data_IF_739175201871
#
_entry.id   IF_739175201871
#
_cell.length_a   1.000
_cell.length_b   1.000
_cell.length_c   1.000
_cell.angle_alpha   90.00
_cell.angle_beta   90.00
_cell.angle_gamma   90.00
#
_symmetry.space_group_name_H-M   'P 1'
#
loop_
_entity.id
_entity.type
_entity.pdbx_description
1 polymer ?
#
# COMPACT_ATOMS: atom_id res chain seq x y z
N UNK A 1 3.74 20.66 25.32
CA UNK A 1 2.73 19.72 25.79
C UNK A 1 1.82 19.44 24.77
N UNK A 2 0.81 20.36 24.88
CA UNK A 2 -0.28 20.08 24.24
C UNK A 2 -0.16 19.65 22.52
N UNK A 3 0.55 19.83 21.84
CA UNK A 3 1.41 19.75 20.22
C UNK A 3 1.46 18.18 20.30
N UNK A 4 2.18 17.54 21.49
CA UNK A 4 2.71 15.96 21.24
C UNK A 4 0.76 15.23 21.16
N UNK A 5 -0.01 15.88 22.44
CA UNK A 5 -1.15 15.31 22.95
C UNK A 5 -2.34 15.70 21.26
N UNK A 6 -2.17 16.88 20.84
CA UNK A 6 -2.80 17.08 19.74
C UNK A 6 -2.30 16.52 18.87
N UNK A 7 -1.39 15.64 18.41
CA UNK A 7 -0.37 15.01 17.44
C UNK A 7 -1.00 13.51 17.53
N UNK A 8 -0.94 13.29 18.62
CA UNK A 8 -1.68 11.99 19.01
C UNK A 8 -2.98 11.71 18.88
N UNK A 9 -3.76 12.66 19.50
CA UNK A 9 -5.29 12.79 19.06
C UNK A 9 -5.65 12.93 17.61
N UNK A 10 -4.79 13.52 16.77
CA UNK A 10 -5.38 13.79 15.73
C UNK A 10 -5.10 12.19 14.47
N UNK A 11 -3.83 11.64 15.05
CA UNK A 11 -3.55 10.37 14.82
C UNK A 11 -4.12 9.52 14.58
N UNK A 12 -5.06 8.82 16.24
CA UNK A 12 -5.89 8.12 16.66
C UNK A 12 -7.10 8.64 15.95
N UNK A 13 -7.82 10.04 15.58
CA UNK A 13 -8.98 10.17 14.78
C UNK A 13 -8.78 9.96 13.41
N UNK A 14 -7.57 10.43 12.96
CA UNK A 14 -7.52 10.06 11.20
C UNK A 14 -7.78 8.50 11.36
N UNK A 15 -6.66 7.50 12.07
CA UNK A 15 -7.03 6.01 12.09
C UNK A 15 -8.64 5.29 12.37
N UNK A 16 -9.21 5.75 12.84
CA UNK A 16 -10.73 5.67 13.11
C UNK A 16 -11.89 5.90 12.17
N UNK A 17 -11.17 7.31 11.69
CA UNK A 17 -12.66 8.00 11.28
C UNK A 17 -12.36 7.84 9.64
N UNK A 18 -11.48 7.98 9.03
CA UNK A 18 -10.63 7.54 7.51
C UNK A 18 -11.57 6.33 7.12
N UNK A 19 -10.93 5.37 7.56
CA UNK A 19 -11.69 4.11 6.92
C UNK A 19 -13.06 3.92 7.10
N UNK A 20 -14.03 4.41 7.39
CA UNK A 20 -15.16 4.58 7.76
C UNK A 20 -15.69 5.29 7.25
N UNK A 21 -15.19 6.71 6.67
CA UNK A 21 -15.65 7.29 4.85
C UNK A 21 -15.46 7.02 3.83
N UNK A 22 -13.63 6.30 3.73
CA UNK A 22 -13.63 5.59 2.70
C UNK A 22 -14.10 4.50 1.83
N UNK A 23 -14.55 3.83 2.65
CA UNK A 23 -15.49 2.48 2.94
C UNK A 23 -17.08 2.90 2.29
N UNK A 24 -17.73 4.27 2.69
CA UNK A 24 -18.91 4.36 2.65
C UNK A 24 -18.74 5.36 1.17
N UNK A 25 -17.80 5.49 0.09
CA UNK A 25 -17.39 6.25 -0.55
C UNK A 25 -17.62 5.18 -2.14
N UNK A 26 -18.39 5.69 -2.73
CA UNK A 26 -18.59 5.11 -4.34
C UNK A 26 -17.41 5.30 -5.40
N UNK A 27 -16.78 6.43 -5.20
CA UNK A 27 -15.87 6.56 -6.14
C UNK A 27 -14.66 5.66 -6.53
N UNK A 28 -14.15 5.18 -4.97
CA UNK A 28 -12.84 4.28 -5.37
C UNK A 28 -13.26 3.72 -6.55
N UNK A 29 -14.38 2.71 -6.35
CA UNK A 29 -14.07 1.86 -7.60
C UNK A 29 -13.79 2.27 -9.36
N UNK A 30 -14.44 3.98 -8.97
CA UNK A 30 -14.70 4.05 -10.73
C UNK A 30 -13.20 4.84 -10.44
N UNK A 31 -12.16 4.90 -9.58
CA UNK A 31 -10.77 5.66 -9.88
C UNK A 31 -9.77 4.60 -8.78
N UNK A 32 -9.87 3.95 -9.14
CA UNK A 32 -8.76 2.97 -8.23
C UNK A 32 -7.53 3.56 -8.04
N UNK A 33 -6.94 4.51 -8.88
CA UNK A 33 -5.38 5.11 -8.72
C UNK A 33 -5.57 6.43 -7.47
N UNK A 34 -6.33 6.92 -8.02
CA UNK A 34 -6.99 7.82 -6.98
C UNK A 34 -6.90 7.04 -5.64
N UNK A 35 -7.59 6.51 -5.48
CA UNK A 35 -8.18 5.96 -3.95
C UNK A 35 -6.94 5.08 -3.29
N UNK A 36 -5.92 4.67 -4.48
CA UNK A 36 -4.41 4.56 -3.47
C UNK A 36 -3.90 5.14 -3.40
N UNK A 37 -3.99 6.52 -4.04
CA UNK A 37 -3.15 7.95 -3.68
C UNK A 37 -3.58 7.96 -2.09
N UNK A 38 -5.39 8.34 -2.39
CA UNK A 38 -5.65 8.47 -0.69
C UNK A 38 -5.23 7.96 0.31
N UNK A 39 -5.61 6.48 -0.02
CA UNK A 39 -5.13 5.67 1.47
C UNK A 39 -3.48 5.83 1.82
N UNK A 40 -2.80 6.31 0.83
CA UNK A 40 -1.17 6.16 1.05
C UNK A 40 -1.62 7.15 1.72
N UNK A 41 -1.97 8.92 1.65
CA UNK A 41 -1.45 9.88 2.00
C UNK A 41 -2.21 9.53 3.40
N UNK A 42 -3.35 9.16 3.53
CA UNK A 42 -4.44 8.72 5.28
C UNK A 42 -3.30 7.97 6.28
N UNK A 43 -2.60 6.88 5.53
CA UNK A 43 -1.47 6.16 6.52
C UNK A 43 -0.16 7.10 6.60
N UNK A 44 0.31 7.99 5.96
CA UNK A 44 0.83 8.56 5.73
C UNK A 44 0.94 9.73 6.79
N UNK A 45 -0.28 10.20 7.17
CA UNK A 45 -0.72 11.46 8.08
C UNK A 45 -0.90 10.61 9.58
N UNK A 46 -1.29 9.44 9.75
CA UNK A 46 -1.58 8.86 10.74
C UNK A 46 0.16 8.22 11.49
N UNK A 47 0.84 7.87 10.84
CA UNK A 47 2.11 7.40 10.96
C UNK A 47 2.60 8.98 11.41
N UNK A 48 2.87 9.87 10.43
CA UNK A 48 4.07 11.38 11.11
C UNK A 48 3.14 11.26 12.01
N UNK A 49 1.75 11.91 12.13
CA UNK A 49 1.15 12.25 13.83
C UNK A 49 2.02 11.61 14.71
N UNK A 50 1.89 10.26 14.75
CA UNK A 50 2.71 9.53 16.01
C UNK A 50 4.23 9.98 16.15
N UNK A 51 4.87 9.90 15.06
CA UNK A 51 6.38 10.03 14.60
C UNK A 51 6.73 11.19 15.24
N UNK A 52 5.81 12.74 14.78
CA UNK A 52 6.21 13.94 15.38
C UNK A 52 5.68 14.27 16.79
N UNK A 53 4.19 13.25 17.61
CA UNK A 53 4.30 13.03 18.80
C UNK A 53 5.01 12.86 19.81
N UNK A 54 5.89 11.09 19.22
CA UNK A 54 7.07 11.00 19.85
C UNK A 54 8.10 11.71 19.79
N UNK A 55 8.46 12.52 18.64
CA UNK A 55 9.70 13.66 18.65
C UNK A 55 9.60 15.14 20.15
N UNK A 56 8.43 15.47 19.71
CA UNK A 56 8.32 16.54 20.89
C UNK A 56 8.00 16.10 22.61
N UNK A 57 7.41 14.60 22.51
CA UNK A 57 7.47 14.01 23.82
C UNK A 57 8.95 13.27 24.02
N UNK A 58 9.72 13.19 23.63
CA UNK A 58 11.13 13.04 24.02
C UNK A 58 12.22 14.33 24.29
N UNK A 59 11.68 15.70 23.00
CA UNK A 59 12.16 16.30 23.25
C UNK A 59 11.33 17.43 25.00
N UNK A 60 10.82 16.98 25.03
CA UNK A 60 9.81 17.63 26.30
C UNK A 60 10.87 16.67 28.03
N UNK A 61 10.82 15.39 27.37
CA UNK A 61 11.48 14.51 28.50
C UNK A 61 13.29 14.95 28.41
N UNK A 62 13.65 14.74 27.34
CA UNK A 62 14.97 14.54 27.55
C UNK A 62 15.88 16.45 26.87
N UNK A 63 16.79 16.90 27.70
CA UNK A 63 17.51 18.35 27.38
C UNK A 63 18.37 18.34 26.27
N UNK A 64 18.69 16.92 25.94
CA UNK A 64 19.85 16.88 24.72
C UNK A 64 18.97 16.97 23.88
N UNK A 65 17.86 15.69 23.59
CA UNK A 65 17.35 15.94 22.02
C UNK A 65 16.31 17.31 21.97
N UNK A 66 16.13 18.09 22.77
CA UNK A 66 15.46 19.31 22.95
C UNK A 66 17.01 20.54 22.42
N UNK A 67 18.05 20.21 23.15
CA UNK A 67 19.13 20.94 22.53
C UNK A 67 19.17 20.89 21.03
N UNK A 68 19.66 19.51 20.46
CA UNK A 68 19.49 19.14 19.13
C UNK A 68 18.34 19.55 18.11
N UNK A 69 17.06 19.17 18.62
CA UNK A 69 15.92 19.88 17.68
C UNK A 69 15.76 21.33 17.34
N UNK A 70 16.06 22.29 18.52
CA UNK A 70 15.75 23.46 18.75
C UNK A 70 17.57 24.26 18.31
N UNK A 71 18.49 23.71 17.82
CA UNK A 71 19.82 24.16 18.05
C UNK A 71 20.13 25.74 17.30
N UNK A 72 19.02 25.77 16.88
CA UNK A 72 19.44 27.23 15.50
C UNK A 72 17.88 27.61 16.23
N UNK A 73 16.99 27.78 16.59
CA UNK A 73 15.60 28.35 17.17
C UNK A 73 16.14 29.27 18.18
N UNK A 74 15.38 30.46 18.06
CA UNK A 74 15.26 31.53 18.93
C UNK A 74 14.77 31.00 20.31
N UNK A 75 14.96 31.61 21.20
CA UNK A 75 14.49 31.17 22.40
C UNK A 75 12.90 31.49 22.83
N UNK A 76 12.46 32.30 22.20
CA UNK A 76 10.64 32.41 22.19
C UNK A 76 9.95 31.24 21.48
N UNK A 77 10.96 31.00 20.40
CA UNK A 77 10.25 29.78 19.86
C UNK A 77 10.08 28.60 20.44
N UNK A 78 11.45 28.01 21.29
CA UNK A 78 11.53 27.19 22.17
C UNK A 78 10.38 27.25 23.26
N UNK A 79 10.34 28.36 23.70
CA UNK A 79 9.06 28.65 24.97
C UNK A 79 8.10 28.51 24.28
N UNK A 80 6.94 29.10 23.01
CA UNK A 80 6.04 28.49 22.57
C UNK A 80 5.79 26.90 22.84
N UNK A 81 6.50 26.44 22.60
CA UNK A 81 6.05 24.62 22.83
C UNK A 81 5.92 24.19 24.03
N UNK A 82 6.36 24.78 24.98
CA UNK A 82 5.86 24.68 26.73
C UNK A 82 6.41 23.24 27.20
N UNK A 83 7.51 22.91 26.40
CA UNK A 83 8.27 21.35 26.84
C UNK A 83 7.99 21.32 28.16
N UNK A 84 8.16 22.39 29.45
CA UNK A 84 8.44 21.92 30.69
C UNK A 84 7.27 21.52 31.06
N UNK A 85 5.85 21.46 30.79
CA UNK A 85 4.90 21.39 31.18
C UNK A 85 4.63 19.91 31.42
N UNK A 86 4.86 18.88 31.16
CA UNK A 86 4.32 17.69 31.21
C UNK A 86 5.22 16.55 32.15
N UNK A 87 6.37 17.39 32.70
CA UNK A 87 6.86 16.77 33.94
C UNK A 87 7.31 15.40 33.78
N UNK A 88 7.36 14.04 34.29
CA UNK A 88 7.82 13.18 34.28
C UNK A 88 6.86 11.99 33.35
N UNK A 89 5.45 12.82 32.65
CA UNK A 89 5.03 11.67 31.70
C UNK A 89 5.14 11.81 30.22
N UNK A 90 6.16 12.86 30.15
CA UNK A 90 6.88 12.91 28.88
C UNK A 90 7.66 12.15 28.41
N UNK A 91 8.34 11.67 29.38
CA UNK A 91 9.56 10.62 29.19
C UNK A 91 8.63 9.27 29.37
N UNK A 92 7.75 9.16 30.09
CA UNK A 92 6.92 7.51 30.05
C UNK A 92 6.24 8.03 28.57
N UNK A 93 5.70 8.83 27.80
CA UNK A 93 5.29 8.52 26.47
C UNK A 93 5.81 8.69 25.51
N UNK A 94 7.10 9.57 25.62
CA UNK A 94 8.40 9.37 24.57
C UNK A 94 8.92 7.72 24.65
N UNK A 95 9.11 6.64 25.74
CA UNK A 95 8.84 5.85 25.65
C UNK A 95 8.57 4.83 25.17
N UNK A 96 6.78 4.66 25.60
CA UNK A 96 6.20 4.27 24.95
C UNK A 96 5.70 4.21 23.50
N UNK A 97 5.74 5.27 22.97
CA UNK A 97 5.75 6.04 21.55
C UNK A 97 7.09 5.25 20.47
N UNK A 98 8.23 5.00 21.46
CA UNK A 98 9.33 4.82 20.77
C UNK A 98 9.53 3.12 20.88
N UNK A 99 9.53 2.50 22.03
CA UNK A 99 8.93 1.17 21.73
C UNK A 99 8.15 0.78 20.81
N UNK A 100 6.98 1.51 20.61
CA UNK A 100 5.72 1.14 19.79
C UNK A 100 6.58 1.59 18.18
N UNK A 101 7.38 2.50 18.24
CA UNK A 101 8.07 2.48 16.41
C UNK A 101 8.87 1.30 16.63
N UNK A 102 9.95 0.90 17.53
CA UNK A 102 11.17 -0.07 17.30
C UNK A 102 10.21 -1.68 17.09
N UNK A 103 8.82 -1.59 18.00
CA UNK A 103 8.21 -2.86 17.77
C UNK A 103 7.82 -2.89 16.33
N UNK A 104 7.47 -1.87 15.74
CA UNK A 104 7.11 -1.38 13.90
C UNK A 104 7.89 -1.97 13.54
N UNK A 105 8.90 -1.07 13.40
CA UNK A 105 10.37 -1.17 12.68
C UNK A 105 10.60 -2.76 12.37
N UNK A 106 10.53 -3.46 13.48
CA UNK A 106 10.60 -5.18 13.75
C UNK A 106 9.91 -6.00 12.91
N UNK A 107 8.67 -5.54 13.03
CA UNK A 107 7.48 -5.91 12.70
C UNK A 107 7.36 -5.91 11.04
N UNK A 108 7.72 -4.56 10.60
CA UNK A 108 7.91 -4.25 9.31
C UNK A 108 9.63 -5.48 8.79
N UNK A 109 10.37 -5.14 9.09
CA UNK A 109 11.81 -6.09 8.88
C UNK A 109 11.39 -8.05 8.70
N UNK A 110 10.43 -8.24 9.63
CA UNK A 110 10.45 -9.53 9.85
C UNK A 110 9.38 -9.77 8.79
N UNK A 111 7.94 -9.50 8.28
CA UNK A 111 7.34 -9.40 7.04
C UNK A 111 8.13 -8.99 5.79
N UNK A 112 9.15 -7.99 5.82
CA UNK A 112 9.71 -7.98 4.41
C UNK A 112 10.55 -9.41 4.12
N UNK A 113 11.66 -9.62 5.38
CA UNK A 113 12.25 -10.72 5.31
C UNK A 113 11.24 -11.93 4.74
N UNK A 114 10.30 -12.23 5.64
CA UNK A 114 9.71 -13.55 5.62
C UNK A 114 9.09 -13.30 4.06
N UNK A 115 8.25 -12.52 4.03
CA UNK A 115 7.91 -12.48 2.17
C UNK A 115 8.90 -12.84 1.46
N UNK A 116 10.61 -12.00 1.22
CA UNK A 116 11.29 -12.53 0.40
C UNK A 116 11.97 -14.05 0.52
N UNK A 117 11.90 -14.81 1.73
CA UNK A 117 12.11 -15.90 1.72
C UNK A 117 10.80 -16.89 1.30
N UNK A 118 9.41 -16.79 1.04
CA UNK A 118 8.80 -17.16 0.39
C UNK A 118 8.81 -17.13 -0.97
N UNK A 119 8.82 -16.17 -0.91
CA UNK A 119 9.42 -15.54 -3.25
C UNK A 119 10.51 -16.79 -3.19
N UNK A 120 11.38 -16.66 -2.61
CA UNK A 120 12.73 -17.41 -2.93
C UNK A 120 12.46 -18.93 -2.94
N UNK A 121 11.65 -19.72 -2.01
CA UNK A 121 11.17 -20.33 -2.09
C UNK A 121 10.34 -20.80 -3.50
N UNK A 122 9.12 -20.11 -3.50
CA UNK A 122 8.70 -19.98 -4.59
C UNK A 122 9.16 -20.47 -5.89
N UNK A 123 9.89 -19.16 -5.98
CA UNK A 123 11.02 -19.07 -7.31
C UNK A 123 11.68 -20.19 -7.53
N UNK A 124 12.41 -21.10 -6.69
CA UNK A 124 13.22 -22.16 -6.42
C UNK A 124 12.17 -23.58 -6.72
N UNK A 125 11.21 -23.67 -6.00
CA UNK A 125 10.31 -24.45 -7.09
C UNK A 125 9.41 -24.48 -8.51
N UNK A 126 9.55 -23.33 -8.76
CA UNK A 126 8.65 -23.33 -10.31
C UNK A 126 9.94 -23.62 -11.14
N UNK A 127 11.23 -22.79 -10.60
CA UNK A 127 12.17 -23.02 -11.57
C UNK A 127 12.54 -24.75 -11.51
N UNK A 128 12.25 -25.33 -10.88
CA UNK A 128 12.36 -27.15 -10.70
C UNK A 128 11.59 -27.19 -11.89
N UNK A 129 9.99 -26.93 -11.44
CA UNK A 129 9.26 -27.03 -12.34
C UNK A 129 9.06 -26.70 -14.06
N UNK A 130 9.85 -26.21 -14.06
CA UNK A 130 9.80 -25.73 -15.31
C UNK A 130 10.96 -26.31 -16.99
N UNK A 131 10.23 -27.02 -17.77
CA UNK A 131 10.73 -28.25 -18.46
C UNK A 131 12.24 -27.54 -19.40
N UNK A 132 13.21 -27.74 -18.88
CA UNK A 132 14.49 -27.27 -19.86
C UNK A 132 14.87 -28.50 -20.72
N UNK A 133 14.40 -28.05 -21.79
CA UNK A 133 14.75 -28.78 -23.15
C UNK A 133 15.90 -28.68 -23.39
N UNK A 134 16.48 -30.03 -24.11
CA UNK A 134 17.99 -30.51 -24.15
C UNK A 134 18.34 -28.77 -25.25
N UNK A 135 19.19 -28.85 -25.53
CA UNK A 135 19.82 -27.51 -25.67
C UNK A 135 19.70 -26.05 -25.80
N UNK A 136 18.43 -25.35 -25.37
CA UNK A 136 17.94 -24.47 -24.88
C UNK A 136 18.91 -23.94 -23.74
N UNK A 137 19.48 -23.01 -23.71
CA UNK A 137 19.80 -22.04 -22.49
C UNK A 137 18.98 -21.73 -21.38
N UNK A 138 19.07 -21.65 -20.52
CA UNK A 138 18.48 -21.79 -19.57
C UNK A 138 17.57 -19.93 -19.80
N UNK A 139 15.79 -20.14 -20.16
CA UNK A 139 15.02 -19.46 -20.67
C UNK A 139 15.52 -18.03 -20.51
N UNK A 140 16.34 -17.18 -21.10
CA UNK A 140 16.94 -16.08 -20.99
C UNK A 140 15.57 -14.98 -21.32
N UNK A 141 14.40 -15.40 -21.60
CA UNK A 141 13.03 -14.36 -22.08
C UNK A 141 12.61 -13.92 -21.06
N UNK A 142 11.83 -12.79 -20.73
CA UNK A 142 10.95 -12.32 -19.87
C UNK A 142 9.04 -13.38 -19.47
N UNK A 143 9.39 -14.29 -20.52
CA UNK A 143 8.33 -14.93 -20.38
C UNK A 143 8.34 -16.37 -20.08
N UNK A 144 7.95 -17.22 -19.10
CA UNK A 144 8.08 -18.68 -18.40
C UNK A 144 7.09 -19.47 -18.77
N UNK A 145 7.10 -20.19 -19.47
CA UNK A 145 6.21 -21.17 -19.51
C UNK A 145 6.03 -22.82 -18.64
N UNK A 146 4.93 -22.53 -17.60
CA UNK A 146 4.67 -23.68 -16.49
C UNK A 146 4.11 -24.79 -17.03
N UNK A 147 4.35 -25.82 -16.89
CA UNK A 147 3.45 -26.87 -17.37
C UNK A 147 2.50 -27.36 -15.94
N UNK A 148 1.69 -26.91 -16.11
CA UNK A 148 0.23 -27.55 -15.29
C UNK A 148 -1.02 -27.27 -15.60
N UNK A 149 -1.78 -27.98 -14.70
CA UNK A 149 -3.53 -28.57 -15.15
C UNK A 149 -4.29 -27.19 -14.58
N UNK A 150 -3.64 -26.60 -13.47
CA UNK A 150 -4.47 -25.04 -12.70
C UNK A 150 -4.45 -24.03 -14.24
N UNK A 151 -5.40 -23.04 -14.67
CA UNK A 151 -4.86 -22.21 -15.52
C UNK A 151 -4.09 -20.58 -14.63
N UNK A 152 -3.40 -20.15 -14.62
CA UNK A 152 -2.77 -19.06 -14.20
C UNK A 152 -1.10 -18.46 -14.88
N UNK A 153 -1.69 -17.02 -14.90
CA UNK A 153 -0.62 -16.17 -15.31
C UNK A 153 0.04 -14.92 -13.48
N UNK A 154 1.13 -15.04 -13.85
CA UNK A 154 1.45 -14.12 -12.16
C UNK A 154 2.92 -13.75 -13.32
N UNK A 155 3.22 -12.48 -12.27
CA UNK A 155 4.09 -11.63 -12.28
C UNK A 155 5.43 -12.20 -10.98
N UNK A 156 6.53 -12.66 -11.82
CA UNK A 156 7.73 -13.23 -10.58
C UNK A 156 8.95 -11.83 -10.54
N UNK A 157 8.52 -11.02 -9.34
CA UNK A 157 9.71 -10.35 -8.89
C UNK A 157 11.07 -10.65 -8.50
N UNK A 158 12.02 -10.05 -9.47
CA UNK A 158 13.56 -10.19 -8.79
C UNK A 158 14.34 -9.79 -9.70
N UNK A 159 15.47 -9.64 -9.57
CA UNK A 159 16.70 -9.77 -10.26
C UNK A 159 16.69 -9.52 -11.87
N UNK A 160 15.89 -10.43 -12.09
CA UNK A 160 15.82 -10.75 -13.45
C UNK A 160 14.02 -11.35 -13.13
N UNK A 161 13.15 -10.17 -13.50
CA UNK A 161 11.40 -10.08 -13.17
C UNK A 161 11.49 -11.52 -14.95
N UNK A 162 10.29 -12.32 -14.50
CA UNK A 162 9.57 -13.09 -15.07
C UNK A 162 7.88 -13.11 -15.23
N UNK A 163 7.43 -13.02 -16.26
CA UNK A 163 6.20 -13.62 -15.86
C UNK A 163 5.89 -14.95 -16.45
N UNK A 164 5.24 -15.25 -15.88
CA UNK A 164 4.92 -17.02 -15.42
C UNK A 164 3.46 -17.30 -16.45
N UNK A 165 3.65 -17.79 -17.17
CA UNK A 165 2.27 -18.63 -17.70
C UNK A 165 1.92 -20.28 -17.40
N UNK A 166 0.65 -20.84 -17.20
CA UNK A 166 0.52 -22.25 -17.37
C UNK A 166 0.58 -22.76 -18.49
N UNK A 167 0.59 -23.70 -18.92
CA UNK A 167 -0.13 -24.55 -20.10
C UNK A 167 -1.68 -24.96 -20.17
N UNK A 168 -1.86 -24.68 -18.88
CA UNK A 168 -3.66 -24.63 -18.92
C UNK A 168 -4.35 -23.09 -19.80
N UNK A 169 -3.40 -22.19 -19.27
CA UNK A 169 -3.92 -20.89 -19.15
C UNK A 169 -4.17 -20.81 -20.73
N UNK A 170 -2.90 -21.13 -21.39
CA UNK A 170 -2.39 -21.35 -22.77
C UNK A 170 -3.60 -21.91 -23.55
N UNK A 171 -3.78 -22.88 -23.05
CA UNK A 171 -5.08 -23.26 -23.75
C UNK A 171 -6.85 -22.63 -23.34
N UNK A 172 -6.69 -22.37 -22.45
CA UNK A 172 -8.23 -21.67 -22.30
C UNK A 172 -8.12 -20.20 -22.93
N UNK A 173 -6.85 -19.47 -22.62
CA UNK A 173 -6.89 -17.94 -23.09
C UNK A 173 -6.58 -18.06 -24.94
N UNK A 174 -7.46 -17.51 -25.58
CA UNK A 174 -7.56 -17.66 -26.82
C UNK A 174 -7.31 -16.02 -27.36
N UNK A 175 -5.99 -16.03 -28.07
CA UNK A 175 -5.99 -14.47 -28.73
C UNK A 175 -5.87 -13.51 -27.63
N UNK A 176 -6.29 -12.30 -27.87
CA UNK A 176 -6.02 -11.42 -27.60
C UNK A 176 -6.39 -11.31 -26.02
N UNK A 177 -6.99 -12.48 -25.44
CA UNK A 177 -7.35 -12.61 -24.05
C UNK A 177 -5.77 -13.14 -23.47
N UNK A 178 -5.29 -13.47 -24.07
CA UNK A 178 -3.86 -13.68 -23.64
C UNK A 178 -2.77 -12.45 -22.80
N UNK A 179 -3.39 -11.26 -24.25
CA UNK A 179 -2.17 -10.62 -24.42
C UNK A 179 -2.84 -9.29 -23.11
N UNK A 180 -3.91 -9.63 -23.10
CA UNK A 180 -4.76 -8.75 -21.79
C UNK A 180 -4.41 -9.20 -20.19
N UNK A 181 -4.35 -10.37 -20.02
CA UNK A 181 -3.88 -11.04 -18.92
C UNK A 181 -2.24 -10.68 -18.89
N UNK A 182 -1.47 -10.85 -20.01
CA UNK A 182 0.23 -10.45 -19.60
C UNK A 182 0.10 -9.03 -19.80
N UNK A 183 -0.81 -7.93 -20.08
CA UNK A 183 -0.77 -6.27 -20.05
C UNK A 183 -0.94 -6.31 -18.54
N UNK A 184 -2.19 -6.50 -17.75
CA UNK A 184 -2.87 -6.92 -16.53
C UNK A 184 -1.38 -6.83 -15.51
N UNK A 185 -0.76 -8.50 -15.63
CA UNK A 185 0.17 -8.49 -14.95
C UNK A 185 1.71 -7.49 -14.95
N UNK A 186 1.63 -6.76 -16.24
CA UNK A 186 2.91 -5.83 -16.42
C UNK A 186 1.94 -4.46 -15.51
N UNK A 187 0.97 -4.12 -15.72
CA UNK A 187 0.21 -3.10 -14.69
C UNK A 187 0.87 -3.67 -13.45
N UNK A 188 0.60 -4.60 -12.32
CA UNK A 188 1.64 -4.65 -11.49
C UNK A 188 2.64 -4.21 -11.28
N UNK A 189 3.70 -4.74 -11.95
CA UNK A 189 5.24 -4.75 -12.05
C UNK A 189 5.35 -3.38 -12.12
N UNK A 190 4.70 -2.74 -13.41
CA UNK A 190 4.89 -1.32 -13.77
C UNK A 190 4.69 -0.38 -12.34
N UNK A 191 3.59 -0.46 -11.61
CA UNK A 191 3.26 0.15 -10.74
C UNK A 191 3.80 -0.29 -9.72
N UNK A 192 4.58 -1.58 -9.43
CA UNK A 192 4.63 -2.15 -8.02
C UNK A 192 4.18 -2.35 -7.11
N UNK A 193 3.26 -2.65 -7.45
CA UNK A 193 1.98 -3.42 -6.56
C UNK A 193 2.08 -4.22 -5.41
N UNK A 194 3.43 -4.89 -5.71
CA UNK A 194 3.55 -5.56 -4.65
C UNK A 194 4.85 -5.12 -3.27
N UNK A 195 5.34 -4.03 -3.66
CA UNK A 195 5.59 -2.93 -2.42
C UNK A 195 4.61 -2.68 -1.63
N UNK A 196 3.66 -2.08 -2.12
CA UNK A 196 2.33 -1.26 -1.59
C UNK A 196 1.95 -2.43 -0.83
N UNK A 197 1.36 -3.75 -1.19
CA UNK A 197 0.77 -4.81 -0.79
C UNK A 197 1.80 -5.25 0.43
N UNK A 198 2.97 -5.30 0.47
CA UNK A 198 4.08 -5.55 1.66
C UNK A 198 3.89 -4.28 2.79
N UNK A 199 3.95 -3.26 2.28
CA UNK A 199 3.71 -2.07 2.90
C UNK A 199 2.23 -2.37 4.09
N UNK A 200 1.77 -2.64 3.62
CA UNK A 200 -0.06 -2.66 4.03
C UNK A 200 0.28 -3.88 4.74
N UNK A 201 0.85 -5.08 4.44
CA UNK A 201 1.11 -6.21 5.50
C UNK A 201 1.85 -6.08 6.34
N UNK A 202 2.68 -5.27 6.31
CA UNK A 202 3.46 -4.80 7.71
C UNK A 202 2.78 -4.69 8.58
N UNK A 203 2.37 -3.15 7.62
CA UNK A 203 1.16 -1.96 9.23
C UNK A 203 0.06 -2.94 9.91
N UNK A 204 -0.14 -3.89 9.24
CA UNK A 204 -1.55 -4.38 9.38
C UNK A 204 -1.45 -5.57 10.75
N UNK A 205 -0.13 -6.33 10.41
CA UNK A 205 0.87 -6.86 11.42
C UNK A 205 1.16 -6.53 12.82
N UNK A 206 2.06 -5.28 12.37
CA UNK A 206 2.16 -4.43 13.43
C UNK A 206 1.79 -4.31 14.55
N UNK A 207 0.46 -3.58 13.74
CA UNK A 207 -0.55 -3.01 14.20
C UNK A 207 -1.58 -3.85 14.47
N UNK A 208 -2.17 -4.96 15.25
CA UNK A 208 -3.36 -5.75 14.28
C UNK A 208 -4.64 -4.77 15.51
N UNK A 209 -4.61 -3.92 16.62
CA UNK A 209 -5.46 -3.25 16.77
C UNK A 209 -6.03 -1.75 16.28
N UNK A 210 -5.39 -1.63 15.36
CA UNK A 210 -5.46 0.05 14.70
C UNK A 210 -6.42 -0.36 13.39
N UNK A 211 -7.70 0.14 12.98
CA UNK A 211 -8.79 -0.30 12.47
C UNK A 211 -8.15 0.75 11.33
N UNK A 212 -7.13 1.75 10.93
CA UNK A 212 -6.68 2.07 9.57
C UNK A 212 -5.93 1.07 9.15
N UNK A 213 -5.18 0.21 9.53
CA UNK A 213 -4.11 -0.83 8.67
C UNK A 213 -4.19 -2.11 8.06
N UNK A 214 -5.90 -2.57 9.01
CA UNK A 214 -6.62 -3.59 8.77
C UNK A 214 -7.52 -3.25 7.46
N UNK A 215 -7.58 -1.93 7.19
CA UNK A 215 -8.84 -1.28 5.79
C UNK A 215 -7.80 -1.14 5.06
N UNK A 216 -6.87 -0.60 5.10
CA UNK A 216 -5.65 -0.62 4.30
C UNK A 216 -5.42 -2.08 4.01
N UNK A 217 -5.26 -2.77 4.58
CA UNK A 217 -4.52 -3.95 3.77
C UNK A 217 -5.35 -4.53 2.95
N UNK A 218 -6.92 -4.69 3.71
CA UNK A 218 -8.14 -4.91 2.57
C UNK A 218 -7.91 -4.22 1.32
N UNK A 219 -8.33 -2.75 1.42
CA UNK A 219 -8.84 -1.81 0.06
C UNK A 219 -7.18 -2.55 -0.93
N UNK A 220 -6.00 -2.41 -0.48
CA UNK A 220 -4.57 -2.44 -1.33
C UNK A 220 -4.91 -3.40 -2.01
N UNK A 221 -5.36 -4.90 -1.15
CA UNK A 221 -5.76 -6.03 -2.26
C UNK A 221 -6.87 -5.86 -3.30
N UNK A 222 -7.78 -5.13 -2.73
CA UNK A 222 -9.18 -4.73 -3.92
C UNK A 222 -8.34 -3.76 -5.06
N UNK A 223 -7.81 -2.44 -4.73
CA UNK A 223 -7.67 -1.57 -5.35
C UNK A 223 -6.49 -1.78 -6.77
N UNK A 224 -5.74 -2.78 -6.27
CA UNK A 224 -4.18 -2.78 -7.07
C UNK A 224 -4.63 -4.01 -8.18
N UNK A 225 -5.66 -4.50 -8.13
CA UNK A 225 -6.69 -5.29 -9.11
C UNK A 225 -7.36 -4.35 -9.81
N UNK A 226 -8.18 -3.79 -9.18
CA UNK A 226 -8.65 -2.65 -10.20
C UNK A 226 -8.07 -1.80 -11.14
N UNK A 227 -6.92 -1.78 -10.19
CA UNK A 227 -5.92 -0.60 -11.22
C UNK A 227 -5.20 -1.41 -12.61
N UNK A 228 -4.70 -2.60 -12.17
CA UNK A 228 -4.42 -3.09 -13.27
C UNK A 228 -4.92 -3.52 -14.41
N UNK A 229 -7.02 -4.36 -13.52
CA UNK A 229 -7.72 -4.23 -14.88
C UNK A 229 -7.63 -2.76 -15.77
N UNK A 230 -7.78 -1.39 -15.75
CA UNK A 230 -8.36 -0.33 -15.19
C UNK A 230 -7.09 -0.09 -16.63
N UNK A 231 -5.65 -0.41 -16.06
CA UNK A 231 -4.66 -0.34 -17.09
C UNK A 231 -4.73 -1.17 -18.68
N UNK A 232 -4.91 -2.27 -17.98
CA UNK A 232 -5.03 -3.48 -19.31
C UNK A 232 -5.91 -3.14 -20.26
N UNK A 233 -7.20 -2.67 -19.79
CA UNK A 233 -8.83 -2.01 -20.65
C UNK A 233 -8.14 -1.39 -21.37
N UNK A 234 -7.39 -0.25 -20.66
CA UNK A 234 -7.01 0.57 -22.22
C UNK A 234 -6.44 0.21 -23.36
N UNK A 235 -5.62 -0.58 -23.44
CA UNK A 235 -5.18 -1.30 -24.74
C UNK A 235 -6.46 -2.24 -25.14
N UNK A 236 -6.78 -3.09 -24.62
CA UNK A 236 -7.38 -4.51 -24.93
C UNK A 236 -8.99 -4.31 -24.70
N UNK A 237 -9.59 -3.50 -24.08
CA UNK A 237 -10.71 -3.18 -24.23
C UNK A 237 -11.27 -3.81 -22.36
N UNK A 238 -12.43 -3.47 -22.24
CA UNK A 238 -13.24 -4.12 -20.97
C UNK A 238 -13.51 -5.25 -21.34
N UNK A 239 -14.01 -5.52 -22.36
CA UNK A 239 -14.94 -6.83 -22.45
C UNK A 239 -13.70 -7.66 -22.30
N UNK A 240 -12.52 -7.79 -23.18
CA UNK A 240 -11.66 -9.08 -22.97
C UNK A 240 -10.75 -9.12 -21.98
N UNK A 241 -10.97 -8.10 -21.19
CA UNK A 241 -10.36 -8.35 -19.54
C UNK A 241 -11.42 -9.20 -18.87
N UNK A 242 -12.66 -8.93 -18.94
CA UNK A 242 -13.25 -9.47 -18.52
C UNK A 242 -13.88 -11.29 -18.83
N UNK A 243 -13.68 -11.30 -20.27
CA UNK A 243 -13.41 -12.41 -20.79
C UNK A 243 -12.32 -13.58 -20.24
N UNK A 244 -11.43 -12.75 -20.43
CA UNK A 244 -9.78 -13.48 -19.82
C UNK A 244 -10.17 -13.74 -18.26
N UNK A 245 -10.61 -12.80 -17.17
CA UNK A 245 -11.03 -13.24 -15.70
C UNK A 245 -11.48 -14.64 -15.76
N UNK A 246 -12.55 -14.28 -16.60
CA UNK A 246 -13.79 -15.88 -16.36
C UNK A 246 -13.08 -16.79 -17.16
N UNK A 247 -12.65 -17.20 -18.10
CA UNK A 247 -11.39 -18.14 -18.44
C UNK A 247 -10.25 -18.57 -17.57
N UNK A 248 -9.88 -17.75 -16.49
CA UNK A 248 -9.31 -18.41 -15.92
C UNK A 248 -9.68 -18.35 -14.78
N UNK A 249 -11.04 -18.25 -14.00
CA UNK A 249 -11.43 -18.62 -12.73
C UNK A 249 -12.68 -19.48 -12.72
N UNK A 250 -12.41 -20.85 -13.72
CA UNK A 250 -13.05 -21.82 -13.96
C UNK A 250 -13.19 -22.98 -12.50
N UNK A 251 -11.58 -22.73 -12.32
CA UNK A 251 -11.17 -23.99 -11.28
C UNK A 251 -10.45 -23.36 -10.35
N UNK A 252 -10.58 -22.16 -9.64
CA UNK A 252 -9.75 -21.50 -8.38
C UNK A 252 -8.72 -20.19 -8.81
N UNK A 253 -9.18 -19.06 -7.77
CA UNK A 253 -7.85 -18.61 -7.22
C UNK A 253 -7.24 -17.89 -8.61
N UNK A 254 -7.87 -17.03 -9.14
CA UNK A 254 -7.00 -16.44 -10.25
C UNK A 254 -6.14 -15.59 -9.76
N UNK A 255 -4.76 -15.63 -10.59
CA UNK A 255 -3.74 -14.76 -10.12
C UNK A 255 -2.55 -14.74 -9.27
N UNK A 256 -2.22 -15.78 -9.54
CA UNK A 256 -0.85 -16.04 -8.23
C UNK A 256 -0.66 -16.25 -6.99
N UNK A 257 0.05 -16.47 -6.10
CA UNK A 257 0.25 -16.82 -4.67
C UNK A 257 -0.20 -16.07 -3.74
N UNK A 258 -1.29 -14.69 -4.31
CA UNK A 258 -1.95 -14.15 -3.41
C UNK A 258 -3.93 -14.33 -3.15
N UNK A 259 -3.98 -14.81 -1.85
CA UNK A 259 -4.86 -15.24 -1.41
C UNK A 259 -5.68 -14.38 -2.18
N UNK A 260 -6.63 -13.58 -3.29
CA UNK A 260 -7.50 -13.01 -3.34
C UNK A 260 -8.67 -13.92 -3.24
N UNK A 261 -9.89 -13.20 -2.49
CA UNK A 261 -11.14 -14.05 -2.02
C UNK A 261 -11.81 -14.41 -3.52
N UNK A 262 -12.18 -15.21 -3.49
CA UNK A 262 -12.43 -15.55 -5.30
C UNK A 262 -14.21 -14.63 -5.66
N UNK A 263 -14.33 -14.17 -4.02
CA UNK A 263 -15.64 -13.13 -3.90
C UNK A 263 -15.25 -11.89 -5.12
N UNK A 264 -14.21 -11.71 -5.24
CA UNK A 264 -14.10 -10.26 -6.08
C UNK A 264 -13.91 -10.55 -7.73
N UNK A 265 -13.48 -11.72 -7.89
CA UNK A 265 -13.65 -11.73 -9.47
C UNK A 265 -15.00 -11.56 -9.77
N UNK A 266 -16.16 -12.19 -9.51
CA UNK A 266 -17.82 -11.30 -9.83
C UNK A 266 -18.00 -9.77 -9.88
N UNK A 267 -17.22 -9.34 -8.57
CA UNK A 267 -17.13 -7.96 -8.75
C UNK A 267 -16.57 -6.80 -9.81
N UNK A 268 -15.29 -7.83 -10.09
CA UNK A 268 -14.30 -6.87 -11.14
C UNK A 268 -15.17 -7.45 -13.05
N UNK A 269 -15.81 -8.79 -12.50
CA UNK A 269 -16.05 -8.47 -14.32
C UNK A 269 -17.38 -7.83 -14.35
N UNK A 270 -18.13 -7.48 -13.46
CA UNK A 270 -19.55 -6.39 -13.32
C UNK A 270 -18.75 -5.55 -13.71
N UNK A 271 -18.03 -4.41 -12.64
CA UNK A 271 -17.51 -3.39 -13.21
C UNK A 271 -17.31 -3.19 -14.36
N UNK A 272 -16.19 -3.87 -15.18
CA UNK A 272 -15.62 -3.95 -16.39
C UNK A 272 -16.89 -3.75 -17.59
N UNK A 273 -17.51 -5.02 -16.72
CA UNK A 273 -19.35 -4.83 -18.15
C UNK A 273 -19.93 -3.33 -17.88
N UNK A 274 -20.01 -2.90 -16.62
CA UNK A 274 -21.06 -1.97 -16.19
C UNK A 274 -20.58 -0.29 -17.17
N UNK A 275 -19.35 -0.80 -17.01
CA UNK A 275 -18.77 1.11 -18.07
C UNK A 275 -19.19 1.92 -16.75
N UNK A 276 -19.10 1.80 -15.67
CA UNK A 276 -19.50 3.26 -14.94
C UNK A 276 -18.55 4.56 -15.44
N UNK A 277 -18.97 5.77 -15.54
CA UNK A 277 -18.15 7.06 -16.03
C UNK A 277 -17.42 7.43 -15.26
N UNK A 278 -15.93 7.53 -15.34
CA UNK A 278 -14.61 7.82 -14.63
C UNK A 278 -15.26 9.32 -13.96
N UNK A 279 -14.33 10.04 -13.01
CA UNK A 279 -14.96 11.34 -12.36
C UNK A 279 -14.25 12.32 -13.33
N UNK A 280 -15.24 13.21 -13.36
CA UNK A 280 -14.69 14.99 -13.80
C UNK A 280 -13.13 15.10 -13.77
N UNK A 281 -12.38 15.14 -14.71
CA UNK A 281 -10.87 15.86 -14.00
C UNK A 281 -10.92 16.43 -13.07
N UNK A 282 -11.90 17.69 -13.21
CA UNK A 282 -11.60 18.89 -11.99
C UNK A 282 -11.96 18.02 -10.65
N UNK A 283 -12.76 16.86 -10.60
CA UNK A 283 -13.28 16.14 -9.08
C UNK A 283 -12.06 15.52 -9.50
N UNK A 284 -11.36 14.82 -9.74
CA UNK A 284 -9.66 14.00 -9.47
C UNK A 284 -8.78 14.96 -9.43
N UNK A 285 -8.89 15.89 -9.65
CA UNK A 285 -7.40 16.85 -9.11
C UNK A 285 -8.02 17.14 -7.99
N UNK A 286 -9.22 17.63 -7.48
CA UNK A 286 -9.25 17.84 -5.99
C UNK A 286 -9.54 17.02 -4.95
N UNK A 287 -9.90 15.67 -5.32
CA UNK A 287 -8.97 14.67 -4.57
C UNK A 287 -7.66 14.15 -4.51
N UNK A 288 -7.40 14.58 -5.35
CA UNK A 288 -5.88 14.61 -5.01
C UNK A 288 -5.27 15.46 -4.58
N UNK A 289 -5.89 16.29 -4.84
CA UNK A 289 -4.65 17.65 -4.31
C UNK A 289 -5.17 17.63 -2.29
N UNK A 290 -6.99 17.41 -2.04
CA UNK A 290 -6.57 17.32 -0.66
C UNK A 290 -6.11 16.16 -0.01
N UNK A 291 -5.95 14.89 -0.73
CA UNK A 291 -5.06 13.66 -0.29
C UNK A 291 -4.14 14.24 -0.14
N UNK A 292 -3.37 15.31 -0.80
CA UNK A 292 -1.84 15.60 -0.26
C UNK A 292 -1.60 16.48 0.85
N UNK A 293 -2.88 17.01 0.97
CA UNK A 293 -2.88 17.71 1.90
C UNK A 293 -2.82 17.02 3.46
N UNK A 294 -3.23 16.05 3.89
CA UNK A 294 -3.71 15.43 4.53
C UNK A 294 -2.63 14.74 5.94
N UNK A 295 -1.77 14.72 4.63
CA UNK A 295 -0.04 14.83 5.56
C UNK A 295 0.58 15.89 6.07
N UNK A 296 0.02 17.05 5.17
CA UNK A 296 0.38 18.19 5.44
C UNK A 296 -0.11 18.88 7.30
N UNK A 297 -1.54 17.92 7.48
CA UNK A 297 -2.09 18.84 8.69
C UNK A 297 -1.44 18.30 9.59
N UNK A 298 -0.80 17.24 10.46
CA UNK A 298 0.41 16.90 11.09
C UNK A 298 1.59 17.72 11.22
N UNK A 299 2.23 18.31 10.27
CA UNK A 299 3.32 18.67 10.25
C UNK A 299 2.84 20.03 10.67
N UNK A 300 1.62 20.94 10.26
CA UNK A 300 1.26 22.06 10.39
C UNK A 300 0.58 22.50 11.71
N UNK A 301 0.07 21.34 12.65
CA UNK A 301 -0.10 21.38 14.46
C UNK A 301 1.55 21.09 14.49
N UNK A 302 2.47 20.51 14.28
CA UNK A 302 3.51 21.02 15.10
C UNK A 302 4.30 22.04 14.72
N UNK A 303 4.60 22.75 13.79
CA UNK A 303 4.74 23.88 13.38
C UNK A 303 4.20 25.41 14.01
N UNK A 304 3.01 25.22 14.02
CA UNK A 304 1.78 26.15 14.92
C UNK A 304 2.38 26.74 15.98
N UNK A 305 3.29 26.44 16.66
CA UNK A 305 3.57 26.76 18.13
C UNK A 305 4.32 27.77 17.76
N UNK A 306 5.49 27.55 17.04
CA UNK A 306 6.97 27.94 16.29
C UNK A 306 6.69 29.31 15.42
N UNK A 307 5.43 28.90 14.38
CA UNK A 307 5.32 29.98 13.57
C UNK A 307 4.62 31.18 14.16
N UNK A 308 3.83 30.84 15.13
CA UNK A 308 3.01 31.96 15.95
C UNK A 308 3.59 32.66 16.72
N UNK A 309 5.10 32.48 17.03
CA UNK A 309 6.25 33.07 17.87
C UNK A 309 7.08 33.59 17.14
N UNK A 310 7.06 33.92 15.79
CA UNK A 310 7.90 34.66 15.15
C UNK A 310 6.97 36.00 14.26
N UNK A 311 6.16 35.64 14.25
CA UNK A 311 5.05 36.61 13.57
C UNK A 311 4.34 37.46 15.15
#
# INVERSE_FOLDING_TARGET
MWVSLALLALGVLVAVVAPRLLARADWPEREPVVALWVWQCVVAAVLLSFALSMTFSAAAAWHEVRGRMFASAPAGVVEAYALGALGPWSATLAVLLACGGLWTGAMLTREVRDSRARRRRQRAELLVRVPQLPGEEPASGPLVLLEGDRPGAWWLPGARPRLIITTAALRRLKGRQLDAVLAHEQGHARARHDWLLYCAAALASGFPGVPVFAAFRAEMHRLVELAADDSASKRFGRLTIALALVGLNEDSGVFGPCPTPHAAVPQRVTRLLTAEPRLTPGRRLRLTAAAALVPAVPLLVALAPGLSALG
#
